data_IF_286377588066
#
_entry.id   IF_286377588066
#
_cell.length_a   1.000
_cell.length_b   1.000
_cell.length_c   1.000
_cell.angle_alpha   90.00
_cell.angle_beta   90.00
_cell.angle_gamma   90.00
#
_symmetry.space_group_name_H-M   'P 1'
#
loop_
_entity.id
_entity.type
_entity.pdbx_description
1 polymer ?
#
# COMPACT_ATOMS: atom_id res chain seq x y z
N UNK A 1 66.19 66.56 16.87
CA UNK A 1 64.85 66.33 16.14
C UNK A 1 65.07 64.82 15.98
N UNK A 2 64.46 64.50 16.44
CA UNK A 2 63.38 63.43 16.70
C UNK A 2 62.90 62.21 15.61
N UNK A 3 63.43 60.89 15.95
CA UNK A 3 62.82 59.95 17.34
C UNK A 3 62.83 58.61 17.04
N UNK A 4 63.08 58.15 18.28
CA UNK A 4 62.56 56.71 18.71
C UNK A 4 62.12 55.46 17.85
N UNK A 5 62.50 54.49 17.93
CA UNK A 5 62.82 53.30 19.13
C UNK A 5 63.38 52.07 19.13
N UNK A 6 64.22 51.30 19.60
CA UNK A 6 63.82 50.04 19.87
C UNK A 6 63.40 49.77 21.30
N UNK A 7 62.24 48.83 20.76
CA UNK A 7 61.62 47.86 21.48
C UNK A 7 61.33 46.43 21.38
N UNK A 8 62.59 45.58 21.57
CA UNK A 8 62.11 43.97 21.91
C UNK A 8 61.19 43.36 22.80
N UNK A 9 60.24 42.87 22.21
CA UNK A 9 58.39 42.37 22.64
C UNK A 9 59.22 40.95 23.22
N UNK A 10 59.14 40.51 24.37
CA UNK A 10 59.03 38.91 24.34
C UNK A 10 57.86 38.22 23.76
N UNK A 11 57.85 37.37 23.19
CA UNK A 11 56.29 36.56 23.11
C UNK A 11 57.20 35.42 24.08
N UNK A 12 56.04 35.67 25.31
CA UNK A 12 55.54 34.98 26.67
C UNK A 12 55.09 33.51 26.07
N UNK A 13 55.53 32.66 26.65
CA UNK A 13 54.69 31.92 27.12
C UNK A 13 53.39 31.79 27.31
N UNK A 14 52.50 31.64 26.66
CA UNK A 14 51.27 31.81 27.22
C UNK A 14 50.27 30.75 26.24
N UNK A 15 49.85 29.55 27.16
CA UNK A 15 49.10 28.75 26.37
C UNK A 15 48.98 28.28 25.77
N UNK A 16 49.59 26.88 25.63
CA UNK A 16 49.22 25.89 24.38
C UNK A 16 48.55 25.28 24.95
N UNK A 17 47.46 25.42 25.90
CA UNK A 17 46.12 24.66 26.61
C UNK A 17 45.20 24.87 25.24
N UNK A 18 45.23 24.92 24.48
CA UNK A 18 44.19 24.04 23.29
C UNK A 18 43.31 23.31 24.38
N UNK A 19 42.56 23.60 24.75
CA UNK A 19 41.00 22.31 25.18
C UNK A 19 41.53 21.64 23.94
N UNK A 20 42.24 20.06 23.83
CA UNK A 20 41.69 18.91 23.54
C UNK A 20 40.16 18.64 23.34
N UNK A 21 39.61 19.13 22.98
CA UNK A 21 38.09 18.97 22.24
C UNK A 21 38.25 17.60 22.09
N UNK A 22 38.46 16.39 23.24
CA UNK A 22 38.49 14.99 23.17
C UNK A 22 37.40 14.48 22.18
N UNK A 23 38.34 14.10 21.46
CA UNK A 23 37.61 13.56 20.37
C UNK A 23 36.64 12.08 20.84
N UNK A 24 35.28 12.75 21.48
CA UNK A 24 34.57 11.41 22.25
C UNK A 24 34.12 10.25 20.89
N UNK A 25 33.86 10.98 19.66
CA UNK A 25 33.64 10.27 18.39
C UNK A 25 34.24 8.94 18.60
N UNK A 26 35.76 9.41 18.04
CA UNK A 26 36.91 8.64 18.05
C UNK A 26 37.29 7.67 19.17
N UNK A 27 36.65 7.88 20.69
CA UNK A 27 36.63 6.94 21.57
C UNK A 27 35.61 5.81 21.73
N UNK A 28 34.50 6.21 20.88
CA UNK A 28 33.19 5.39 20.64
C UNK A 28 33.98 3.78 20.42
N UNK A 29 33.75 2.19 20.88
CA UNK A 29 33.75 1.54 20.30
C UNK A 29 33.12 1.27 18.58
N UNK A 30 33.77 0.41 17.59
CA UNK A 30 33.22 0.28 16.62
C UNK A 30 31.91 -0.11 16.36
N UNK A 31 31.15 -0.61 17.04
CA UNK A 31 29.92 -1.25 16.93
C UNK A 31 28.87 -0.24 17.10
N UNK A 32 29.63 0.64 17.90
CA UNK A 32 28.76 2.03 18.31
C UNK A 32 28.90 3.11 17.39
N UNK A 33 30.13 2.93 16.07
CA UNK A 33 29.98 4.16 15.17
C UNK A 33 29.41 3.46 14.11
N UNK A 34 29.35 2.32 14.09
CA UNK A 34 28.43 1.45 12.88
C UNK A 34 27.49 2.03 13.28
N UNK A 35 26.68 1.87 14.25
CA UNK A 35 25.18 2.23 14.40
C UNK A 35 25.21 3.61 14.21
N UNK A 36 25.83 4.62 14.97
CA UNK A 36 25.39 6.06 14.34
C UNK A 36 26.02 5.95 12.94
N UNK A 37 26.75 5.39 11.41
CA UNK A 37 26.89 5.30 10.62
C UNK A 37 25.26 5.41 10.25
N UNK A 38 24.97 3.94 10.57
CA UNK A 38 23.62 3.30 10.41
C UNK A 38 22.78 4.30 9.83
N UNK A 39 22.25 5.11 10.76
CA UNK A 39 21.12 6.08 10.64
C UNK A 39 21.79 7.28 10.03
N UNK A 40 22.70 6.89 9.07
CA UNK A 40 23.03 8.18 7.62
C UNK A 40 21.98 7.50 6.52
N UNK A 41 21.66 8.83 5.80
CA UNK A 41 20.47 8.77 5.00
C UNK A 41 21.11 7.78 3.19
N UNK A 42 22.20 7.83 3.19
CA UNK A 42 22.82 7.03 1.96
C UNK A 42 24.39 6.65 2.17
N UNK A 43 24.75 5.62 1.04
CA UNK A 43 25.86 5.41 1.25
C UNK A 43 27.42 6.33 1.10
N UNK A 44 26.84 7.40 0.32
CA UNK A 44 27.49 8.52 -0.09
C UNK A 44 27.90 9.18 1.22
N UNK A 45 27.06 9.11 2.36
CA UNK A 45 27.63 10.22 3.96
C UNK A 45 28.17 9.22 4.31
N UNK A 46 27.68 7.71 4.33
CA UNK A 46 28.83 6.93 5.09
C UNK A 46 30.42 6.56 4.61
N UNK A 47 30.41 6.56 3.23
CA UNK A 47 31.75 6.55 2.42
C UNK A 47 32.45 7.51 2.83
N UNK A 48 31.43 9.16 2.55
CA UNK A 48 32.55 10.29 3.10
C UNK A 48 33.18 10.13 3.96
N UNK A 49 32.79 10.03 5.31
CA UNK A 49 33.47 9.23 6.67
C UNK A 49 34.80 8.76 6.67
N UNK A 50 34.95 8.42 5.50
CA UNK A 50 36.15 7.44 5.61
C UNK A 50 37.37 7.97 5.49
N UNK A 51 37.27 9.62 4.87
CA UNK A 51 38.58 10.25 5.16
C UNK A 51 38.78 11.18 6.31
N UNK A 52 38.11 10.66 7.15
CA UNK A 52 37.92 11.38 8.63
C UNK A 52 39.43 10.77 9.62
N UNK A 53 39.88 9.34 9.62
CA UNK A 53 41.18 8.82 10.17
C UNK A 53 41.01 7.25 9.07
N UNK A 54 42.13 6.97 9.28
CA UNK A 54 42.61 5.21 8.91
C UNK A 54 41.74 4.17 9.39
N UNK A 55 40.70 4.10 10.47
CA UNK A 55 39.70 3.61 11.51
C UNK A 55 38.61 3.99 10.90
N UNK A 56 37.95 4.97 10.29
CA UNK A 56 36.85 5.14 9.64
C UNK A 56 36.81 4.56 8.07
N UNK A 57 38.27 4.89 7.71
CA UNK A 57 38.07 3.55 6.49
C UNK A 57 37.90 2.62 6.11
N UNK A 58 37.61 1.73 7.09
CA UNK A 58 37.22 0.46 6.92
C UNK A 58 35.67 0.56 8.06
N UNK A 59 35.26 1.20 8.27
CA UNK A 59 34.05 1.41 9.71
C UNK A 59 32.54 1.32 8.87
N UNK A 60 32.78 1.89 7.42
CA UNK A 60 31.56 2.20 6.54
C UNK A 60 31.43 0.78 6.03
N UNK A 61 32.22 -0.17 5.60
CA UNK A 61 32.10 -1.53 5.20
C UNK A 61 31.64 -2.77 6.61
N UNK A 62 31.28 -2.01 7.56
CA UNK A 62 30.93 -2.66 8.73
C UNK A 62 29.65 -2.89 9.15
N UNK A 63 28.69 -1.59 8.70
CA UNK A 63 27.58 -1.12 8.40
C UNK A 63 26.11 -1.77 8.58
N UNK A 64 25.59 -2.22 9.70
CA UNK A 64 24.36 -3.05 9.34
C UNK A 64 22.76 -2.67 8.28
N UNK A 65 23.32 -1.20 8.23
CA UNK A 65 21.82 -0.83 7.23
C UNK A 65 23.00 -0.07 6.44
N UNK A 66 22.76 -0.50 5.10
CA UNK A 66 23.27 -0.04 3.78
C UNK A 66 22.33 0.40 2.87
N UNK A 67 22.63 1.50 2.25
CA UNK A 67 21.12 2.04 1.10
C UNK A 67 22.32 2.83 -0.23
N UNK A 68 21.91 2.08 -1.12
CA UNK A 68 22.76 2.73 -2.29
C UNK A 68 21.94 2.85 -3.33
N UNK A 69 21.99 4.14 -4.20
CA UNK A 69 20.98 4.56 -5.38
C UNK A 69 21.89 5.20 -6.35
N UNK A 70 21.68 4.75 -7.69
CA UNK A 70 22.28 5.60 -8.50
C UNK A 70 21.79 6.93 -8.94
N UNK A 71 20.37 7.20 -8.35
CA UNK A 71 20.56 8.81 -8.40
C UNK A 71 21.20 9.94 -7.71
N UNK A 72 21.79 9.04 -6.43
CA UNK A 72 22.65 9.58 -5.38
C UNK A 72 24.29 9.32 -6.30
N UNK A 73 24.20 8.69 -6.51
CA UNK A 73 25.57 8.03 -7.47
C UNK A 73 25.52 7.79 -8.84
N UNK A 74 25.32 9.15 -9.48
CA UNK A 74 25.47 9.00 -11.53
C UNK A 74 26.01 8.55 -11.84
N UNK A 75 27.67 8.65 -11.32
CA UNK A 75 28.65 8.04 -11.79
C UNK A 75 28.50 6.33 -11.89
N UNK A 76 28.16 5.61 -12.36
CA UNK A 76 27.77 4.14 -12.54
C UNK A 76 29.28 3.44 -12.18
N UNK A 77 30.63 3.60 -12.51
CA UNK A 77 31.69 2.72 -11.69
C UNK A 77 31.86 3.52 -10.61
N UNK A 78 31.60 4.58 -9.93
CA UNK A 78 31.80 4.81 -8.63
C UNK A 78 30.46 3.93 -7.87
N UNK A 79 29.56 3.99 -8.24
CA UNK A 79 28.05 3.08 -7.55
C UNK A 79 28.41 1.75 -7.75
N UNK A 80 29.16 0.80 -8.92
CA UNK A 80 29.47 -0.23 -8.65
C UNK A 80 30.87 -0.83 -7.73
N UNK A 81 31.89 -0.04 -8.12
CA UNK A 81 32.90 0.19 -7.04
C UNK A 81 32.41 -0.24 -5.45
N UNK A 82 31.86 0.81 -5.47
CA UNK A 82 31.40 1.06 -3.79
C UNK A 82 30.54 -0.09 -3.25
N UNK A 83 29.47 0.03 -4.23
CA UNK A 83 29.09 -1.99 -4.07
C UNK A 83 29.86 -3.34 -3.70
N UNK A 84 30.66 -3.55 -5.03
CA UNK A 84 31.55 -3.97 -4.76
C UNK A 84 32.38 -4.39 -3.71
N UNK A 85 32.84 -3.21 -3.30
CA UNK A 85 34.14 -2.84 -1.83
C UNK A 85 32.94 -3.50 -0.77
N UNK A 86 31.96 -3.13 -0.64
CA UNK A 86 30.96 -3.55 0.51
C UNK A 86 30.24 -5.03 0.66
N UNK A 87 30.04 -4.99 -0.74
CA UNK A 87 29.47 -6.91 -0.86
C UNK A 87 30.72 -7.49 -0.95
N UNK A 88 31.78 -7.50 -1.09
CA UNK A 88 32.83 -8.17 -0.99
C UNK A 88 32.42 -10.00 -0.21
N UNK A 89 32.51 -10.97 -0.68
CA UNK A 89 31.74 -11.87 -0.04
C UNK A 89 33.07 -12.46 0.82
N UNK A 90 34.05 -12.38 1.09
CA UNK A 90 34.98 -12.22 1.72
C UNK A 90 34.67 -11.65 3.56
N UNK A 91 33.70 -10.87 3.08
CA UNK A 91 33.04 -9.77 4.90
C UNK A 91 31.78 -10.89 5.12
N UNK A 92 32.41 -10.81 6.66
CA UNK A 92 31.21 -11.74 7.51
C UNK A 92 30.61 -10.66 8.07
N UNK A 93 31.06 -9.40 8.41
CA UNK A 93 29.92 -8.16 9.08
C UNK A 93 28.25 -8.56 8.19
N UNK A 94 27.44 -8.33 9.66
CA UNK A 94 25.96 -8.37 9.21
C UNK A 94 25.50 -7.41 8.36
N UNK A 95 24.63 -7.99 7.93
CA UNK A 95 24.29 -7.13 6.67
C UNK A 95 22.62 -7.06 7.57
N UNK A 96 21.96 -5.97 8.71
CA UNK A 96 20.63 -6.21 8.92
C UNK A 96 19.52 -5.46 7.84
N UNK A 97 19.80 -4.61 7.12
CA UNK A 97 18.97 -3.56 6.00
C UNK A 97 19.61 -3.21 4.87
N UNK A 98 19.07 -3.80 3.42
CA UNK A 98 19.72 -2.98 2.57
C UNK A 98 18.93 -2.33 2.01
N UNK A 99 18.93 -1.47 0.92
CA UNK A 99 18.18 -0.42 0.04
C UNK A 99 19.22 -0.53 -1.15
N UNK A 100 18.44 -0.79 -1.69
CA UNK A 100 19.11 -0.71 -3.56
C UNK A 100 17.79 0.16 -4.00
N UNK A 101 18.51 1.03 -5.18
CA UNK A 101 17.63 1.80 -6.26
C UNK A 101 18.09 2.09 -6.98
N UNK A 102 17.82 1.13 -7.99
CA UNK A 102 18.91 1.21 -9.45
C UNK A 102 18.36 1.73 -11.03
N UNK A 103 18.74 2.76 -11.13
CA UNK A 103 17.92 3.45 -12.36
C UNK A 103 19.53 3.51 -13.37
N UNK A 104 19.53 2.20 -14.53
CA UNK A 104 20.55 2.77 -14.77
C UNK A 104 20.04 3.28 -16.76
N UNK A 105 20.82 4.16 -16.75
CA UNK A 105 20.60 4.87 -18.25
C UNK A 105 20.53 3.73 -19.70
N UNK A 106 19.58 4.12 -20.80
CA UNK A 106 19.46 3.31 -21.71
C UNK A 106 20.48 3.25 -22.99
N UNK A 107 21.74 4.20 -22.38
CA UNK A 107 23.23 4.21 -23.38
C UNK A 107 23.65 2.90 -23.36
N UNK A 108 23.26 2.20 -24.39
CA UNK A 108 24.12 0.73 -25.47
C UNK A 108 25.12 0.57 -24.86
N UNK A 109 25.94 1.65 -25.15
CA UNK A 109 27.47 1.30 -24.59
C UNK A 109 28.36 1.16 -23.63
N UNK A 110 27.41 1.01 -22.54
CA UNK A 110 27.13 0.13 -21.19
C UNK A 110 26.96 -0.83 -21.29
N UNK A 111 25.99 -1.45 -21.80
CA UNK A 111 25.88 -3.19 -21.76
C UNK A 111 26.50 -4.15 -22.02
N UNK A 112 27.50 -3.80 -22.36
CA UNK A 112 28.99 -4.45 -22.88
C UNK A 112 29.43 -4.93 -21.45
N UNK A 113 29.23 -5.91 -20.68
CA UNK A 113 29.68 -7.00 -19.71
C UNK A 113 28.50 -6.55 -18.47
N UNK A 114 27.19 -6.51 -18.54
CA UNK A 114 26.25 -6.51 -17.68
C UNK A 114 26.33 -7.95 -16.73
N UNK A 115 27.54 -8.36 -16.46
CA UNK A 115 26.72 -9.66 -15.33
C UNK A 115 26.16 -8.89 -14.58
N UNK A 116 24.69 -9.59 -13.30
CA UNK A 116 24.26 -9.00 -12.81
C UNK A 116 24.87 -8.43 -11.43
N UNK A 117 25.56 -7.53 -11.55
CA UNK A 117 26.27 -7.14 -9.99
C UNK A 117 24.55 -7.04 -9.27
N UNK A 118 23.56 -6.66 -9.15
CA UNK A 118 22.62 -6.26 -8.01
C UNK A 118 22.46 -7.44 -7.69
N UNK A 119 22.54 -8.70 -8.49
CA UNK A 119 22.36 -10.17 -7.83
C UNK A 119 23.31 -10.95 -6.84
N UNK A 120 24.68 -10.08 -7.71
CA UNK A 120 25.87 -10.53 -6.62
C UNK A 120 26.02 -10.07 -5.32
N UNK A 121 25.78 -9.03 -5.40
CA UNK A 121 25.55 -8.13 -4.14
C UNK A 121 24.33 -8.92 -3.17
N UNK A 122 23.12 -8.78 -3.81
CA UNK A 122 22.03 -9.58 -2.84
C UNK A 122 22.32 -11.15 -2.36
N UNK A 123 23.23 -11.67 -3.21
CA UNK A 123 23.77 -13.03 -2.94
C UNK A 123 24.62 -13.11 -1.61
N UNK A 124 26.03 -11.67 -1.88
CA UNK A 124 26.57 -11.66 -0.68
C UNK A 124 25.40 -11.02 0.73
N UNK A 125 24.81 -10.12 0.94
CA UNK A 125 23.66 -9.89 1.65
C UNK A 125 23.13 -11.21 2.41
N UNK A 126 22.53 -11.65 1.38
CA UNK A 126 21.88 -12.66 1.82
C UNK A 126 22.37 -13.68 3.00
N UNK A 127 24.02 -13.95 2.27
CA UNK A 127 24.85 -14.60 3.67
C UNK A 127 25.15 -13.99 4.38
N UNK A 128 25.18 -12.78 4.59
CA UNK A 128 25.58 -12.13 5.87
C UNK A 128 24.19 -11.46 6.82
N UNK A 129 23.49 -12.69 7.12
CA UNK A 129 22.18 -12.43 7.93
C UNK A 129 21.33 -11.40 7.41
N UNK A 130 20.78 -10.97 6.69
CA UNK A 130 19.30 -10.41 5.86
C UNK A 130 18.18 -10.20 6.93
N UNK A 131 18.13 -9.00 7.00
CA UNK A 131 16.55 -9.34 7.50
C UNK A 131 15.60 -8.07 6.76
N UNK A 132 16.04 -7.31 5.94
CA UNK A 132 15.25 -6.32 5.67
C UNK A 132 15.77 -5.76 3.94
N UNK A 133 15.11 -6.79 3.01
CA UNK A 133 15.34 -6.38 1.62
C UNK A 133 14.55 -5.05 1.23
N UNK A 134 15.17 -3.92 0.25
CA UNK A 134 14.34 -3.44 -0.51
C UNK A 134 15.27 -3.28 -1.87
N UNK A 135 14.72 -3.70 -2.92
CA UNK A 135 15.37 -3.44 -4.44
C UNK A 135 14.40 -2.69 -5.17
N UNK A 136 14.85 -2.03 -6.04
CA UNK A 136 13.73 -1.03 -6.80
C UNK A 136 14.59 -1.21 -8.22
N UNK A 137 14.47 -1.66 -9.37
CA UNK A 137 14.73 -1.65 -10.79
C UNK A 137 13.66 -1.20 -11.45
N UNK A 138 14.13 -0.66 -12.72
CA UNK A 138 13.30 -0.61 -13.56
C UNK A 138 12.69 -1.62 -14.30
N UNK A 139 11.74 -1.65 -14.93
CA UNK A 139 11.11 -3.10 -15.48
C UNK A 139 11.86 -3.94 -16.99
N UNK A 140 12.55 -2.96 -17.37
CA UNK A 140 13.48 -3.45 -18.71
C UNK A 140 14.69 -4.13 -18.38
N UNK A 141 15.21 -4.66 -16.90
CA UNK A 141 16.16 -4.98 -16.43
C UNK A 141 15.43 -6.69 -16.16
N UNK A 142 16.45 -7.56 -17.17
CA UNK A 142 16.71 -8.88 -16.53
C UNK A 142 17.43 -9.00 -15.28
N UNK A 143 17.49 -8.56 -14.46
CA UNK A 143 18.20 -8.62 -12.94
C UNK A 143 17.37 -9.79 -12.48
N UNK A 144 17.55 -11.31 -11.89
CA UNK A 144 17.40 -12.37 -11.25
C UNK A 144 17.60 -11.82 -9.76
N UNK A 145 16.75 -12.28 -8.78
CA UNK A 145 16.77 -12.39 -7.66
C UNK A 145 18.21 -14.17 -7.13
N UNK A 146 19.04 -13.69 -6.46
CA UNK A 146 19.75 -14.86 -6.09
C UNK A 146 19.54 -16.30 -5.57
N UNK A 147 19.62 -17.36 -5.81
CA UNK A 147 18.87 -18.53 -4.97
C UNK A 147 19.21 -18.36 -3.22
N UNK A 148 20.15 -17.94 -3.48
CA UNK A 148 20.16 -17.89 -1.31
C UNK A 148 19.32 -16.70 -0.92
N UNK A 149 18.92 -16.37 -1.73
CA UNK A 149 17.91 -15.57 -1.15
C UNK A 149 16.51 -16.11 -0.29
N UNK A 150 16.14 -17.65 -1.42
CA UNK A 150 15.01 -18.22 -0.92
C UNK A 150 15.76 -19.38 0.49
N UNK A 151 16.64 -18.97 0.83
CA UNK A 151 16.86 -19.87 2.13
C UNK A 151 17.45 -18.88 3.35
N UNK A 152 16.98 -17.72 2.87
CA UNK A 152 17.67 -16.95 3.47
C UNK A 152 16.09 -16.44 5.34
N UNK A 153 17.20 -17.38 5.83
CA UNK A 153 16.49 -17.94 7.31
C UNK A 153 16.19 -16.74 8.51
N UNK A 154 16.96 -15.70 7.99
CA UNK A 154 17.09 -13.99 8.55
C UNK A 154 15.96 -13.12 8.52
N UNK A 155 15.69 -13.44 7.25
CA UNK A 155 14.50 -12.74 6.21
C UNK A 155 13.41 -12.75 6.37
N UNK A 156 13.00 -11.29 7.46
CA UNK A 156 11.66 -10.67 7.73
C UNK A 156 10.97 -9.66 6.95
N UNK A 157 11.53 -8.84 5.89
CA UNK A 157 10.73 -8.34 5.00
C UNK A 157 11.62 -7.90 3.75
N UNK A 158 10.92 -8.55 2.73
CA UNK A 158 11.20 -8.51 1.20
C UNK A 158 10.30 -7.34 0.53
N UNK A 159 10.84 -6.74 -0.21
CA UNK A 159 10.26 -5.66 -1.30
C UNK A 159 11.20 -5.86 -2.43
N UNK A 160 10.34 -6.05 -3.38
CA UNK A 160 10.77 -6.08 -4.78
C UNK A 160 10.11 -5.60 -6.29
N UNK A 161 11.04 -4.55 -6.75
CA UNK A 161 10.24 -4.35 -7.65
C UNK A 161 11.09 -4.04 -8.66
N UNK A 162 10.50 -4.38 -10.28
CA UNK A 162 11.17 -4.67 -11.40
C UNK A 162 12.31 -5.78 -11.31
N UNK A 163 11.79 -6.92 -10.79
CA UNK A 163 13.07 -7.99 -10.23
C UNK A 163 12.75 -9.38 -11.45
N UNK A 164 13.13 -9.97 -11.54
CA UNK A 164 12.73 -11.56 -12.20
C UNK A 164 13.23 -12.14 -11.02
N UNK A 165 12.59 -13.67 -10.36
CA UNK A 165 12.23 -15.00 -9.79
C UNK A 165 13.20 -15.73 -10.18
N UNK A 166 13.93 -16.47 -10.23
CA UNK A 166 14.38 -17.29 -11.01
C UNK A 166 13.85 -18.85 -10.37
N UNK A 167 13.23 -20.06 -11.32
CA UNK A 167 12.77 -20.89 -10.77
C UNK A 167 13.58 -21.72 -9.57
N UNK A 168 13.06 -21.64 -8.54
CA UNK A 168 13.53 -22.80 -7.13
C UNK A 168 13.34 -23.69 -6.99
N UNK A 169 13.85 -25.00 -6.55
CA UNK A 169 12.97 -26.04 -6.26
C UNK A 169 12.75 -26.26 -4.73
N UNK A 170 13.58 -24.99 -3.80
CA UNK A 170 13.45 -25.14 -2.69
C UNK A 170 13.13 -23.98 -2.07
N UNK A 171 12.30 -23.62 -1.05
CA UNK A 171 12.11 -22.27 -0.42
C UNK A 171 12.23 -22.38 0.93
N UNK A 172 12.84 -21.76 1.56
CA UNK A 172 12.33 -21.84 3.47
C UNK A 172 12.81 -20.45 3.86
N UNK A 173 11.99 -19.70 4.28
CA UNK A 173 11.93 -18.46 4.81
C UNK A 173 10.74 -18.34 5.87
N UNK A 174 11.25 -19.33 7.15
CA UNK A 174 11.01 -19.08 8.38
C UNK A 174 10.52 -17.63 9.12
N UNK A 175 10.98 -17.04 8.96
CA UNK A 175 11.13 -15.63 9.47
C UNK A 175 10.32 -14.37 8.63
N UNK A 176 9.84 -14.88 7.48
CA UNK A 176 9.22 -13.57 7.03
C UNK A 176 7.62 -13.36 7.06
N UNK A 177 7.75 -12.29 7.21
CA UNK A 177 6.09 -11.48 7.60
C UNK A 177 5.82 -10.82 6.84
N UNK A 178 6.54 -9.98 6.04
CA UNK A 178 6.47 -8.99 4.54
C UNK A 178 6.70 -8.94 3.37
N UNK A 179 6.06 -9.29 2.38
CA UNK A 179 6.17 -9.82 1.25
C UNK A 179 5.60 -8.61 0.52
N UNK A 180 6.73 -7.88 -0.44
CA UNK A 180 5.84 -6.82 -1.74
C UNK A 180 6.90 -6.95 -2.75
N UNK A 181 5.90 -7.27 -4.06
CA UNK A 181 6.45 -7.56 -5.05
C UNK A 181 5.41 -6.41 -5.98
N UNK A 182 6.26 -5.97 -6.70
CA UNK A 182 5.40 -5.53 -8.17
C UNK A 182 6.29 -5.34 -9.53
N UNK A 183 5.78 -5.84 -10.35
CA UNK A 183 6.29 -5.51 -11.54
C UNK A 183 7.36 -6.53 -12.09
N UNK A 184 7.44 -7.97 -10.41
CA UNK A 184 8.34 -9.04 -10.60
C UNK A 184 7.93 -10.15 -11.11
N UNK A 185 8.74 -10.76 -12.30
CA UNK A 185 8.57 -11.69 -12.99
C UNK A 185 8.70 -13.22 -12.84
N UNK A 186 7.53 -13.58 -12.46
CA UNK A 186 7.75 -15.02 -11.82
C UNK A 186 7.95 -16.56 -13.08
N UNK A 187 8.54 -17.23 -12.87
CA UNK A 187 8.92 -18.43 -13.72
C UNK A 187 7.94 -18.91 -13.82
N UNK A 188 7.42 -19.43 -13.23
CA UNK A 188 6.06 -20.56 -13.00
C UNK A 188 5.18 -19.93 -11.96
N UNK A 189 3.92 -20.87 -11.79
CA UNK A 189 3.04 -20.49 -10.95
C UNK A 189 3.71 -21.40 -9.49
N UNK A 190 3.89 -22.47 -9.45
CA UNK A 190 4.70 -23.14 -8.42
C UNK A 190 5.61 -22.46 -7.88
N UNK A 191 6.42 -21.96 -8.42
CA UNK A 191 7.81 -20.86 -7.75
C UNK A 191 7.16 -20.14 -6.63
N UNK A 192 5.88 -19.07 -7.69
CA UNK A 192 4.92 -18.10 -6.48
C UNK A 192 4.59 -18.77 -5.24
N UNK A 193 3.94 -20.07 -5.88
CA UNK A 193 3.07 -20.77 -4.52
C UNK A 193 3.80 -21.04 -3.69
N UNK A 194 5.32 -21.61 -4.14
CA UNK A 194 6.46 -22.16 -2.85
C UNK A 194 6.72 -20.60 -1.96
N UNK A 195 7.13 -20.03 -3.03
CA UNK A 195 7.50 -18.53 -1.69
C UNK A 195 6.29 -18.00 -0.60
N UNK A 196 5.40 -18.19 -1.39
CA UNK A 196 3.98 -17.68 -0.21
C UNK A 196 4.06 -18.91 1.02
N UNK A 197 4.02 -20.26 0.39
CA UNK A 197 3.62 -21.36 1.37
C UNK A 197 4.34 -21.67 2.18
N UNK A 198 5.76 -21.41 2.09
CA UNK A 198 6.72 -21.71 2.85
C UNK A 198 7.38 -21.22 3.63
N UNK A 199 6.66 -19.88 3.41
CA UNK A 199 6.76 -18.31 4.59
C UNK A 199 5.33 -18.89 5.40
N UNK A 200 6.10 -19.27 6.56
CA UNK A 200 5.10 -19.30 7.13
C UNK A 200 4.70 -18.90 8.72
N UNK A 201 5.00 -17.57 8.54
CA UNK A 201 4.69 -16.22 9.38
C UNK A 201 4.34 -15.28 8.55
N UNK A 202 4.16 -15.20 7.10
CA UNK A 202 4.03 -14.21 6.50
C UNK A 202 2.49 -13.53 6.59
N UNK A 203 2.22 -12.02 7.24
CA UNK A 203 1.60 -11.69 7.61
C UNK A 203 0.72 -10.65 6.62
N UNK A 204 2.03 -10.19 5.69
CA UNK A 204 1.72 -9.37 4.41
C UNK A 204 2.00 -9.20 3.25
N UNK A 205 0.72 -9.88 2.05
CA UNK A 205 1.42 -10.08 1.20
C UNK A 205 0.67 -8.37 0.16
N UNK A 206 1.37 -8.18 -0.78
CA UNK A 206 1.44 -7.13 -1.25
C UNK A 206 1.89 -7.53 -3.34
N UNK A 207 1.00 -7.53 -4.23
CA UNK A 207 1.56 -7.83 -5.39
C UNK A 207 0.86 -6.45 -5.84
N UNK A 208 1.61 -6.36 -6.98
CA UNK A 208 1.20 -5.14 -8.51
C UNK A 208 1.94 -5.44 -9.31
N UNK A 209 0.99 -5.22 -11.01
CA UNK A 209 1.77 -5.90 -11.96
C UNK A 209 0.79 -5.35 -13.75
N UNK A 210 1.41 -5.28 -14.60
CA UNK A 210 1.03 -4.26 -15.41
C UNK A 210 0.87 -5.22 -16.69
N UNK A 211 2.00 -5.42 -16.81
CA UNK A 211 1.66 -6.08 -18.79
C UNK A 211 2.38 -7.74 -18.19
N UNK A 212 2.02 -8.64 -18.57
CA UNK A 212 2.81 -10.29 -19.06
C UNK A 212 2.77 -11.33 -18.05
N UNK A 213 1.20 -10.73 -17.32
CA UNK A 213 1.22 -11.66 -16.08
C UNK A 213 -0.19 -12.77 -16.31
N UNK A 214 0.18 -13.30 -17.62
CA UNK A 214 -0.49 -14.50 -17.93
C UNK A 214 -0.49 -15.27 -17.15
N UNK A 215 -0.34 -15.61 -15.99
CA UNK A 215 -0.04 -16.72 -15.27
C UNK A 215 -0.91 -17.00 -13.82
N UNK A 216 -1.48 -17.70 -13.22
CA UNK A 216 -1.96 -17.34 -12.02
C UNK A 216 -0.86 -17.24 -11.20
N UNK A 217 -1.33 -16.74 -9.61
CA UNK A 217 -0.80 -16.26 -8.55
C UNK A 217 -1.39 -17.22 -7.76
N UNK A 218 -1.18 -18.69 -7.53
CA UNK A 218 -1.81 -19.21 -5.80
C UNK A 218 -0.76 -18.71 -4.84
N UNK A 219 -2.00 -17.96 -3.45
CA UNK A 219 -2.03 -17.52 -2.11
C UNK A 219 -2.74 -18.58 -1.24
N UNK A 220 -1.70 -19.68 -1.22
CA UNK A 220 -1.90 -20.58 -0.37
C UNK A 220 -0.96 -20.30 0.76
N UNK A 221 -1.48 -19.70 2.02
CA UNK A 221 -1.11 -19.38 3.18
C UNK A 221 -2.36 -19.78 4.74
N UNK A 222 -1.68 -19.94 5.50
CA UNK A 222 -1.87 -20.18 6.87
C UNK A 222 -1.96 -19.17 7.28
N UNK A 223 -1.17 -18.35 7.21
CA UNK A 223 -0.64 -16.81 8.41
C UNK A 223 -0.73 -15.59 8.23
N UNK A 224 -1.47 -15.33 6.44
CA UNK A 224 -1.95 -14.16 6.29
C UNK A 224 -2.81 -13.43 6.81
N UNK A 225 -2.70 -12.47 6.87
CA UNK A 225 -3.12 -11.36 7.66
C UNK A 225 -3.69 -10.26 6.48
N UNK A 226 -3.01 -9.84 6.01
CA UNK A 226 -3.42 -8.89 4.41
C UNK A 226 -2.98 -9.21 3.20
N UNK A 227 -4.15 -9.03 2.33
CA UNK A 227 -3.50 -9.37 1.07
C UNK A 227 -3.35 -7.80 0.16
N UNK A 228 -2.93 -7.77 -0.84
CA UNK A 228 -3.30 -6.36 -1.75
C UNK A 228 -2.60 -6.92 -3.07
N UNK A 229 -3.75 -6.76 -3.85
CA UNK A 229 -3.55 -7.05 -5.51
C UNK A 229 -3.74 -6.02 -6.40
N UNK A 230 -2.97 -5.68 -6.84
CA UNK A 230 -3.48 -4.72 -8.51
C UNK A 230 -2.68 -5.51 -9.94
N UNK A 231 -3.19 -6.44 -10.40
CA UNK A 231 -2.83 -7.15 -11.24
C UNK A 231 -3.93 -7.27 -12.75
N UNK A 232 -3.16 -6.11 -13.54
CA UNK A 232 -4.14 -5.42 -14.18
C UNK A 232 -4.61 -6.85 -15.21
N UNK A 233 -4.04 -7.94 -15.49
CA UNK A 233 -4.22 -9.34 -16.52
C UNK A 233 -3.95 -10.98 -15.70
N UNK A 234 -3.48 -10.93 -14.43
CA UNK A 234 -2.94 -12.08 -13.85
C UNK A 234 -4.57 -12.23 -13.03
N UNK A 235 -3.97 -14.31 -12.89
CA UNK A 235 -5.05 -14.73 -12.26
C UNK A 235 -4.55 -14.90 -10.64
N UNK A 236 -5.36 -14.41 -9.31
CA UNK A 236 -5.52 -14.88 -8.34
C UNK A 236 -6.09 -15.66 -7.70
N UNK A 237 -5.53 -16.89 -7.46
CA UNK A 237 -6.07 -17.69 -6.19
C UNK A 237 -5.99 -17.45 -5.16
N UNK A 238 -7.20 -17.54 -4.13
CA UNK A 238 -6.61 -17.31 -2.73
C UNK A 238 -7.49 -18.11 -1.88
N UNK A 239 -6.88 -18.45 -1.01
CA UNK A 239 -6.61 -19.31 -0.15
C UNK A 239 -6.21 -18.96 1.27
N UNK A 240 -6.74 -18.43 2.01
CA UNK A 240 -6.41 -18.02 3.27
C UNK A 240 -6.96 -17.89 4.37
N UNK A 241 -7.08 -18.76 5.19
CA UNK A 241 -8.21 -18.75 5.96
C UNK A 241 -7.60 -17.62 7.45
N UNK A 242 -7.19 -17.54 7.21
CA UNK A 242 -6.91 -16.14 8.93
C UNK A 242 -6.97 -14.87 7.98
N UNK A 243 -7.05 -14.46 6.63
CA UNK A 243 -7.19 -13.51 5.95
C UNK A 243 -7.75 -12.32 7.09
N UNK A 244 -7.99 -11.27 6.96
CA UNK A 244 -8.41 -10.42 8.01
C UNK A 244 -9.01 -9.21 6.69
N UNK A 245 -7.86 -8.89 5.78
CA UNK A 245 -7.98 -7.69 5.23
C UNK A 245 -7.72 -8.04 3.28
N UNK A 246 -8.65 -8.09 2.60
CA UNK A 246 -8.17 -8.23 1.28
C UNK A 246 -8.74 -6.81 0.58
N UNK A 247 -7.29 -6.47 -0.50
CA UNK A 247 -7.75 -5.10 -1.18
C UNK A 247 -7.37 -5.61 -2.32
N UNK A 248 -8.14 -5.11 -3.66
CA UNK A 248 -7.92 -5.48 -5.00
C UNK A 248 -8.36 -4.16 -5.49
N UNK A 249 -7.41 -3.52 -6.41
CA UNK A 249 -7.16 -2.32 -7.00
C UNK A 249 -7.06 -2.78 -8.60
N UNK A 250 -8.52 -3.18 -9.06
CA UNK A 250 -7.66 -3.58 -10.80
C UNK A 250 -8.68 -3.10 -11.72
N UNK A 251 -8.69 -3.39 -12.94
CA UNK A 251 -9.87 -3.37 -14.25
C UNK A 251 -10.75 -4.29 -14.19
N UNK A 252 -10.41 -5.53 -13.62
CA UNK A 252 -11.79 -6.52 -13.42
C UNK A 252 -11.52 -7.64 -11.99
N UNK A 253 -12.69 -8.18 -11.56
CA UNK A 253 -12.48 -9.03 -10.68
C UNK A 253 -12.55 -10.83 -11.47
N UNK A 254 -12.53 -10.75 -12.17
CA UNK A 254 -12.62 -12.11 -13.20
C UNK A 254 -11.71 -13.14 -12.90
N UNK A 255 -10.88 -12.21 -12.58
CA UNK A 255 -8.82 -12.77 -12.49
C UNK A 255 -9.02 -13.56 -11.03
N UNK A 256 -9.91 -13.09 -9.99
CA UNK A 256 -10.18 -13.49 -8.84
C UNK A 256 -10.39 -14.78 -8.06
N UNK A 257 -10.34 -15.78 -7.51
CA UNK A 257 -11.28 -17.23 -7.12
C UNK A 257 -10.59 -17.17 -5.73
N UNK A 258 -11.78 -16.93 -4.89
CA UNK A 258 -11.55 -16.89 -3.55
C UNK A 258 -12.08 -17.83 -3.24
N UNK A 259 -11.86 -19.05 -2.31
CA UNK A 259 -12.10 -20.47 -1.93
C UNK A 259 -12.31 -20.16 -0.42
N UNK A 260 -11.21 -19.97 0.61
CA UNK A 260 -11.32 -20.26 2.12
C UNK A 260 -10.81 -18.71 2.32
N UNK A 261 -12.14 -17.95 2.79
CA UNK A 261 -11.14 -16.77 4.02
C UNK A 261 -11.75 -17.22 4.92
N UNK A 262 -11.82 -16.29 5.93
CA UNK A 262 -12.13 -15.61 7.39
C UNK A 262 -12.99 -15.67 7.40
N UNK A 263 -13.99 -15.87 8.79
CA UNK A 263 -15.58 -15.82 8.57
C UNK A 263 -15.76 -14.64 8.88
N UNK A 264 -15.47 -13.72 8.64
CA UNK A 264 -15.79 -11.70 8.84
C UNK A 264 -14.04 -11.47 8.13
N UNK A 265 -14.11 -10.86 7.04
CA UNK A 265 -12.81 -9.77 6.78
C UNK A 265 -13.49 -8.51 6.27
N UNK A 266 -12.41 -7.43 6.20
CA UNK A 266 -12.50 -6.27 5.44
C UNK A 266 -12.52 -6.55 3.69
N UNK A 267 -13.30 -5.80 2.99
CA UNK A 267 -12.54 -6.43 1.72
C UNK A 267 -12.84 -4.81 0.97
N UNK A 268 -11.87 -4.30 0.48
CA UNK A 268 -11.59 -3.11 -0.24
C UNK A 268 -11.66 -3.53 -1.37
N UNK A 269 -12.26 -2.80 -2.50
CA UNK A 269 -12.73 -3.16 -4.04
C UNK A 269 -12.47 -1.70 -4.43
N UNK A 270 -11.25 -1.38 -5.87
CA UNK A 270 -11.44 -0.92 -6.61
C UNK A 270 -10.97 -0.81 -8.15
N UNK A 271 -12.50 -0.62 -8.56
CA UNK A 271 -12.59 -1.48 -10.22
C UNK A 271 -12.04 -0.42 -11.06
N UNK A 272 -10.76 -0.26 -11.55
CA UNK A 272 -10.69 0.80 -12.28
C UNK A 272 -11.42 1.11 -13.81
N UNK A 273 -12.19 0.17 -13.96
CA UNK A 273 -12.95 -0.53 -15.06
C UNK A 273 -14.80 -0.51 -15.30
N UNK A 274 -15.39 0.10 -15.75
CA UNK A 274 -16.78 -0.39 -15.80
C UNK A 274 -17.43 -0.59 -17.17
N UNK A 275 -16.72 -1.31 -17.82
CA UNK A 275 -17.31 -2.27 -18.85
C UNK A 275 -17.38 -3.85 -18.53
N UNK A 276 -17.24 -3.93 -17.22
CA UNK A 276 -17.25 -5.67 -16.95
C UNK A 276 -18.15 -6.77 -17.46
N UNK A 277 -19.21 -6.23 -17.77
CA UNK A 277 -20.38 -6.81 -17.52
C UNK A 277 -21.46 -7.25 -18.46
N UNK A 278 -21.51 -6.72 -19.78
CA UNK A 278 -21.86 -7.15 -21.18
C UNK A 278 -21.39 -8.60 -22.02
N UNK A 279 -20.20 -9.09 -21.34
CA UNK A 279 -20.13 -10.49 -21.95
C UNK A 279 -20.63 -11.81 -21.33
N UNK A 280 -21.16 -12.70 -21.28
CA UNK A 280 -21.71 -14.12 -20.52
C UNK A 280 -20.41 -14.79 -19.43
N UNK A 281 -19.42 -14.53 -20.54
CA UNK A 281 -18.35 -15.16 -19.61
C UNK A 281 -17.74 -14.51 -18.50
N UNK A 282 -17.93 -13.45 -18.87
CA UNK A 282 -17.15 -12.14 -17.56
C UNK A 282 -18.29 -12.03 -16.36
N UNK A 283 -19.70 -12.22 -16.61
CA UNK A 283 -20.56 -12.42 -15.84
C UNK A 283 -20.57 -13.59 -14.50
N UNK A 284 -19.76 -14.89 -15.88
CA UNK A 284 -19.98 -15.75 -14.86
C UNK A 284 -18.64 -15.82 -14.21
N UNK A 285 -17.85 -15.51 -14.19
CA UNK A 285 -16.25 -15.04 -13.08
C UNK A 285 -17.16 -13.95 -12.14
N UNK A 286 -17.68 -12.95 -12.62
CA UNK A 286 -18.30 -11.88 -11.58
C UNK A 286 -18.91 -12.77 -10.35
N UNK A 287 -20.22 -13.75 -10.78
CA UNK A 287 -20.82 -14.22 -9.94
C UNK A 287 -20.05 -15.29 -9.04
N UNK A 288 -18.93 -16.17 -9.56
CA UNK A 288 -17.83 -16.69 -8.59
C UNK A 288 -17.11 -15.75 -7.97
N UNK A 289 -16.67 -14.87 -8.26
CA UNK A 289 -16.05 -13.87 -7.33
C UNK A 289 -17.33 -13.67 -6.03
N UNK A 290 -18.64 -13.46 -6.66
CA UNK A 290 -19.42 -12.37 -5.53
C UNK A 290 -19.82 -13.68 -4.48
N UNK A 291 -19.52 -15.29 -5.06
CA UNK A 291 -20.00 -16.10 -3.76
C UNK A 291 -18.64 -16.29 -3.10
N UNK A 292 -17.86 -15.57 -3.55
CA UNK A 292 -16.25 -16.15 -2.69
C UNK A 292 -16.24 -14.60 -1.34
N UNK A 293 -16.72 -14.26 -1.28
CA UNK A 293 -17.27 -12.52 -1.08
C UNK A 293 -17.99 -12.91 0.18
N UNK A 294 -19.10 -13.65 -0.12
CA UNK A 294 -20.36 -13.79 0.99
C UNK A 294 -20.07 -13.57 2.06
N UNK A 295 -19.07 -13.96 2.85
CA UNK A 295 -18.94 -13.95 3.97
C UNK A 295 -18.23 -12.73 4.46
N UNK A 296 -18.13 -11.33 3.97
CA UNK A 296 -17.37 -10.09 4.11
C UNK A 296 -18.23 -9.80 5.32
N UNK A 297 -17.27 -9.09 5.95
CA UNK A 297 -18.20 -8.11 7.64
C UNK A 297 -17.86 -6.74 6.99
N UNK A 298 -16.99 -6.07 6.51
CA UNK A 298 -16.74 -4.33 6.19
C UNK A 298 -16.46 -4.68 4.67
N UNK A 299 -17.19 -4.00 3.81
CA UNK A 299 -17.01 -3.80 2.18
C UNK A 299 -16.60 -2.38 1.90
N UNK A 300 -15.28 -2.17 1.36
CA UNK A 300 -15.22 -0.36 0.63
C UNK A 300 -15.33 -0.90 -0.51
N UNK A 301 -16.43 0.44 -0.93
CA UNK A 301 -15.98 0.23 -2.69
C UNK A 301 -15.76 1.26 -3.06
N UNK A 302 -15.73 1.78 -4.46
CA UNK A 302 -14.92 3.28 -5.03
C UNK A 302 -16.89 3.05 -6.44
N UNK A 303 -16.87 4.43 -6.59
CA UNK A 303 -18.27 4.83 -7.31
C UNK A 303 -18.16 4.04 -8.61
N UNK A 304 -16.90 3.55 -8.89
CA UNK A 304 -16.61 2.35 -10.43
C UNK A 304 -17.05 1.47 -9.82
N UNK A 305 -16.68 0.86 -8.95
CA UNK A 305 -17.34 -0.57 -8.16
C UNK A 305 -18.88 -0.56 -7.93
N UNK A 306 -19.26 0.17 -7.31
CA UNK A 306 -21.02 0.52 -7.18
C UNK A 306 -21.56 0.44 -8.39
N UNK A 307 -20.90 1.06 -9.29
CA UNK A 307 -21.55 0.80 -10.87
C UNK A 307 -21.88 -0.34 -11.31
N UNK A 308 -20.67 -1.27 -11.43
CA UNK A 308 -20.33 -2.47 -11.99
C UNK A 308 -21.69 -3.52 -10.81
N UNK A 309 -21.57 -3.48 -9.93
CA UNK A 309 -22.40 -4.11 -9.26
C UNK A 309 -23.90 -3.83 -9.91
N UNK A 310 -24.13 -2.56 -9.66
CA UNK A 310 -25.31 -2.23 -10.45
C UNK A 310 -25.68 -2.70 -11.67
N UNK A 311 -24.46 -2.94 -12.80
CA UNK A 311 -25.33 -3.42 -13.84
C UNK A 311 -25.54 -4.84 -13.90
N UNK A 312 -24.15 -5.31 -13.24
CA UNK A 312 -24.33 -6.90 -12.57
C UNK A 312 -25.88 -7.11 -12.06
N UNK A 313 -26.32 -6.58 -11.65
CA UNK A 313 -27.57 -6.82 -10.81
C UNK A 313 -28.85 -6.71 -11.89
N UNK A 314 -28.83 -6.38 -13.07
CA UNK A 314 -29.36 -6.09 -14.12
C UNK A 314 -29.90 -6.92 -15.14
N UNK A 315 -29.01 -7.94 -14.99
CA UNK A 315 -29.01 -9.28 -15.68
C UNK A 315 -28.68 -10.84 -15.04
N UNK A 316 -28.13 -10.47 -13.87
CA UNK A 316 -27.73 -11.12 -13.01
C UNK A 316 -28.50 -11.22 -11.06
N UNK A 317 -29.08 -12.24 -10.69
CA UNK A 317 -29.44 -11.88 -9.37
C UNK A 317 -28.05 -11.89 -8.32
N UNK A 318 -28.17 -10.72 -7.55
CA UNK A 318 -26.91 -10.47 -6.09
C UNK A 318 -27.31 -11.23 -4.93
N UNK A 319 -26.10 -11.77 -4.54
CA UNK A 319 -26.34 -12.53 -3.39
C UNK A 319 -26.67 -11.90 -2.28
N UNK A 320 -26.88 -12.67 -0.96
CA UNK A 320 -26.96 -11.53 -0.16
C UNK A 320 -25.63 -11.61 0.47
N UNK A 321 -25.27 -10.30 1.27
CA UNK A 321 -24.01 -10.12 2.04
C UNK A 321 -24.83 -10.22 3.51
N UNK A 322 -24.98 -11.67 4.14
CA UNK A 322 -25.53 -11.97 5.32
C UNK A 322 -24.86 -11.33 6.64
N UNK A 323 -23.12 -11.25 6.52
CA UNK A 323 -22.17 -11.09 7.39
C UNK A 323 -22.14 -9.63 7.17
N UNK A 324 -22.03 -8.66 6.76
CA UNK A 324 -22.04 -7.26 6.10
C UNK A 324 -22.21 -6.21 7.31
N UNK A 325 -21.95 -5.86 7.69
CA UNK A 325 -21.89 -5.41 8.97
C UNK A 325 -21.99 -3.20 8.97
N UNK A 326 -20.82 -3.40 8.31
CA UNK A 326 -20.72 -1.89 7.73
C UNK A 326 -19.86 -1.92 5.97
N UNK A 327 -20.29 -1.09 5.72
CA UNK A 327 -20.19 -0.68 3.87
C UNK A 327 -19.56 0.53 3.72
N UNK A 328 -18.94 0.94 3.44
CA UNK A 328 -18.24 1.91 2.70
C UNK A 328 -18.28 2.23 1.54
N UNK A 329 -18.90 3.81 0.58
CA UNK A 329 -19.37 3.20 -0.65
C UNK A 329 -18.93 4.42 -1.06
N UNK A 330 -18.02 5.26 -1.85
CA UNK A 330 -18.28 6.38 -2.68
C UNK A 330 -19.23 5.91 -3.97
N UNK A 331 -19.61 6.97 -4.11
CA UNK A 331 -21.10 6.84 -4.81
C UNK A 331 -21.72 8.28 -5.71
N UNK A 332 -21.61 8.50 -6.87
CA UNK A 332 -21.50 9.60 -7.90
C UNK A 332 -23.11 9.84 -7.60
N UNK A 333 -23.70 10.96 -7.28
CA UNK A 333 -25.09 11.52 -7.06
C UNK A 333 -26.26 10.73 -8.14
N UNK A 334 -25.62 10.71 -9.81
CA UNK A 334 -26.81 10.07 -10.27
C UNK A 334 -27.15 8.76 -9.92
N UNK A 335 -26.47 7.87 -9.64
CA UNK A 335 -26.33 6.63 -9.17
C UNK A 335 -26.85 6.18 -8.06
N UNK A 336 -27.12 7.10 -6.81
CA UNK A 336 -28.14 7.38 -5.99
C UNK A 336 -29.52 6.59 -5.88
N UNK A 337 -29.91 6.30 -6.98
CA UNK A 337 -31.33 5.80 -6.99
C UNK A 337 -31.13 4.03 -7.31
N UNK A 338 -30.04 3.92 -7.58
CA UNK A 338 -29.61 2.22 -7.34
C UNK A 338 -29.36 1.99 -5.80
N UNK A 339 -28.77 2.57 -5.17
CA UNK A 339 -29.16 2.39 -3.56
C UNK A 339 -29.84 1.62 -2.57
N UNK A 340 -30.69 1.49 -3.09
CA UNK A 340 -32.04 0.30 -2.08
C UNK A 340 -32.15 -0.41 -2.32
N UNK A 341 -31.74 -0.87 -3.77
CA UNK A 341 -31.26 -2.35 -4.44
C UNK A 341 -29.92 -2.75 -3.50
N UNK A 342 -29.35 -1.80 -3.35
CA UNK A 342 -28.37 -2.77 -3.13
C UNK A 342 -28.16 -3.08 -1.81
N UNK A 343 -28.45 -1.87 -0.65
CA UNK A 343 -28.79 -2.23 0.29
C UNK A 343 -29.72 -3.70 0.85
N UNK A 344 -30.47 -3.35 -0.04
CA UNK A 344 -31.47 -4.79 -0.08
C UNK A 344 -30.79 -6.42 -0.30
N UNK A 345 -29.30 -5.93 -0.33
CA UNK A 345 -28.63 -7.27 -0.31
C UNK A 345 -27.93 -7.53 1.16
N UNK A 346 -27.88 -6.22 1.99
CA UNK A 346 -27.17 -6.61 2.83
C UNK A 346 -28.06 -6.19 4.07
N UNK A 347 -29.19 -7.44 4.41
CA UNK A 347 -30.14 -7.05 5.58
C UNK A 347 -29.36 -6.98 6.82
N UNK A 348 -28.21 -7.39 7.37
CA UNK A 348 -27.76 -7.05 8.62
C UNK A 348 -26.38 -6.04 8.64
N UNK A 349 -26.73 -5.04 7.67
CA UNK A 349 -25.79 -3.70 7.57
C UNK A 349 -26.16 -2.99 9.06
N UNK A 350 -24.79 -2.85 9.98
CA UNK A 350 -25.20 -1.45 10.84
C UNK A 350 -24.69 -0.33 10.41
N UNK A 351 -23.51 0.01 9.39
CA UNK A 351 -22.80 1.06 9.35
C UNK A 351 -22.99 1.28 8.12
N UNK A 352 -23.33 2.83 7.74
CA UNK A 352 -23.35 3.05 6.42
C UNK A 352 -22.32 4.26 6.14
N UNK A 353 -21.05 4.67 5.57
CA UNK A 353 -20.48 5.28 5.24
C UNK A 353 -20.41 6.00 4.05
N UNK A 354 -20.78 7.01 3.53
CA UNK A 354 -20.96 7.15 1.90
C UNK A 354 -20.29 8.65 1.80
N UNK A 355 -19.35 8.51 0.32
CA UNK A 355 -18.48 9.81 -0.07
C UNK A 355 -19.62 10.15 -1.18
N UNK A 356 -20.08 11.00 -0.86
CA UNK A 356 -20.85 11.66 -2.50
C UNK A 356 -19.45 12.37 -3.13
N UNK A 357 -19.22 12.05 -4.59
CA UNK A 357 -18.43 12.16 -5.17
C UNK A 357 -18.82 13.41 -6.27
N UNK A 358 -18.63 14.37 -6.26
CA UNK A 358 -18.56 15.81 -7.57
C UNK A 358 -17.69 15.82 -8.55
N UNK A 359 -17.87 15.51 -9.99
CA UNK A 359 -17.26 16.14 -11.19
C UNK A 359 -17.64 17.01 -11.49
N UNK A 360 -17.19 18.06 -12.11
CA UNK A 360 -17.20 19.34 -12.80
C UNK A 360 -18.11 18.49 -14.07
N UNK A 361 -17.82 17.60 -14.93
CA UNK A 361 -17.56 17.70 -15.94
C UNK A 361 -19.32 16.58 -15.90
N UNK A 362 -20.01 16.34 -14.85
CA UNK A 362 -20.99 15.71 -14.61
C UNK A 362 -22.10 16.95 -13.93
N UNK A 363 -21.77 18.01 -14.34
CA UNK A 363 -22.90 18.88 -13.59
C UNK A 363 -23.89 19.53 -14.25
N UNK A 364 -23.89 19.17 -15.63
CA UNK A 364 -25.05 19.06 -16.53
C UNK A 364 -26.16 17.42 -16.38
N UNK A 365 -25.17 17.09 -15.79
CA UNK A 365 -25.93 15.33 -15.28
C UNK A 365 -26.77 15.58 -13.64
N UNK A 366 -26.43 16.53 -13.01
CA UNK A 366 -27.13 16.71 -11.99
C UNK A 366 -28.32 17.34 -11.81
N UNK A 367 -28.47 17.96 -13.19
CA UNK A 367 -30.40 18.50 -13.47
C UNK A 367 -31.03 17.41 -13.84
N UNK A 368 -30.84 16.19 -14.22
CA UNK A 368 -31.34 14.97 -14.22
C UNK A 368 -31.28 13.81 -12.72
N UNK A 369 -30.01 13.93 -11.94
CA UNK A 369 -30.43 13.47 -10.86
C UNK A 369 -31.10 14.22 -9.65
N UNK A 370 -31.65 15.04 -10.02
CA UNK A 370 -32.59 16.15 -9.49
C UNK A 370 -33.87 14.79 -9.25
N UNK A 371 -34.41 14.51 -10.43
CA UNK A 371 -35.59 13.61 -10.64
C UNK A 371 -35.50 12.03 -10.23
N UNK A 372 -34.61 11.71 -9.57
CA UNK A 372 -35.17 10.03 -9.35
C UNK A 372 -35.94 10.29 -7.59
N UNK A 373 -36.48 9.14 -7.69
CA UNK A 373 -37.37 8.18 -6.63
C UNK A 373 -36.19 7.10 -6.02
N UNK A 374 -36.59 7.10 -4.39
CA UNK A 374 -35.86 5.97 -4.22
C UNK A 374 -36.89 4.97 -4.18
N UNK A 375 -36.82 4.02 -5.12
CA UNK A 375 -37.88 2.58 -5.21
C UNK A 375 -38.33 1.83 -3.85
N UNK A 376 -38.05 1.48 -2.81
CA UNK A 376 -37.85 0.85 -1.74
C UNK A 376 -37.59 0.86 -0.79
N UNK A 377 -37.70 0.46 0.44
CA UNK A 377 -36.98 0.58 1.41
C UNK A 377 -36.27 -0.54 1.84
N UNK A 378 -35.14 -1.13 2.18
CA UNK A 378 -34.28 -2.25 2.39
C UNK A 378 -34.66 -2.70 3.38
N UNK A 379 -34.20 -4.18 4.07
CA UNK A 379 -34.43 -4.50 5.30
C UNK A 379 -34.03 -3.69 6.61
N UNK A 380 -32.45 -3.77 5.97
CA UNK A 380 -31.64 -2.86 7.06
C UNK A 380 -31.72 -1.66 7.39
N UNK A 381 -32.53 -0.96 6.67
CA UNK A 381 -32.79 0.39 7.28
C UNK A 381 -33.79 0.42 8.49
N UNK A 382 -34.75 -0.88 8.26
CA UNK A 382 -36.02 -1.31 9.44
C UNK A 382 -35.43 -1.74 10.80
N UNK A 383 -34.27 -2.88 10.30
CA UNK A 383 -34.00 -3.76 11.41
C UNK A 383 -32.85 -3.55 11.94
N UNK A 384 -31.31 -2.94 11.23
CA UNK A 384 -30.34 -3.26 11.73
C UNK A 384 -29.06 -1.90 11.66
N UNK A 385 -29.94 -1.19 10.98
CA UNK A 385 -29.11 0.12 10.54
C UNK A 385 -28.86 1.26 12.05
N UNK A 386 -27.80 1.38 12.29
CA UNK A 386 -27.70 1.76 13.58
C UNK A 386 -26.99 3.55 13.10
N UNK A 387 -26.10 3.30 12.25
CA UNK A 387 -25.21 4.85 12.19
C UNK A 387 -25.13 4.93 10.84
N UNK A 388 -24.98 5.71 9.86
CA UNK A 388 -24.84 6.57 8.77
C UNK A 388 -23.75 7.85 8.94
N UNK A 389 -22.97 7.68 8.24
CA UNK A 389 -21.85 8.93 7.78
C UNK A 389 -22.11 9.32 5.86
N UNK A 390 -22.16 10.71 6.29
CA UNK A 390 -22.03 11.15 4.69
C UNK A 390 -21.54 12.26 4.87
N UNK A 391 -20.21 11.93 3.43
CA UNK A 391 -19.21 12.71 3.07
C UNK A 391 -19.81 13.22 2.08
N UNK A 392 -18.86 15.10 1.93
CA UNK A 392 -19.20 15.53 0.22
C UNK A 392 -20.56 16.16 0.10
N UNK A 393 -21.28 16.71 1.08
CA UNK A 393 -22.80 16.61 0.63
C UNK A 393 -22.32 19.05 0.59
N UNK A 394 -23.03 18.83 -1.06
CA UNK A 394 -23.06 19.99 -1.49
C UNK A 394 -24.21 21.10 -1.40
N UNK A 395 -25.40 20.47 -0.60
CA UNK A 395 -26.41 20.98 -0.19
C UNK A 395 -27.68 20.97 -1.76
N UNK A 396 -27.24 20.19 -2.57
CA UNK A 396 -28.65 19.93 -3.72
C UNK A 396 -29.85 19.13 -3.68
N UNK A 397 -30.82 19.19 -4.48
CA UNK A 397 -31.36 18.73 -4.33
C UNK A 397 -31.32 16.57 -4.10
N UNK A 398 -30.66 16.54 -4.86
CA UNK A 398 -30.04 14.88 -4.57
C UNK A 398 -29.72 14.88 -2.85
N UNK A 399 -28.60 15.58 -2.29
CA UNK A 399 -28.48 15.18 -1.46
C UNK A 399 -29.41 15.41 -0.08
N UNK A 400 -30.15 16.43 -0.28
CA UNK A 400 -31.24 16.52 0.89
C UNK A 400 -32.30 15.64 0.45
N UNK A 401 -32.46 14.91 -0.88
CA UNK A 401 -33.25 13.28 -0.94
C UNK A 401 -32.83 12.30 -0.02
N UNK A 402 -31.35 12.38 -0.73
CA UNK A 402 -30.75 10.97 0.47
C UNK A 402 -30.96 11.19 1.93
N UNK A 403 -30.27 12.16 2.35
CA UNK A 403 -30.99 12.60 3.99
C UNK A 403 -31.79 12.08 4.21
N UNK A 404 -33.26 12.16 3.61
CA UNK A 404 -34.53 12.37 3.85
C UNK A 404 -34.87 10.90 3.64
N UNK A 405 -34.51 10.33 2.85
CA UNK A 405 -35.14 8.92 2.84
C UNK A 405 -34.13 8.40 3.48
N UNK A 406 -33.16 8.50 4.34
CA UNK A 406 -32.31 7.91 5.40
C UNK A 406 -33.34 8.31 6.86
N UNK A 407 -33.78 9.87 6.89
CA UNK A 407 -34.30 9.94 8.46
C UNK A 407 -35.52 9.21 8.43
N UNK A 408 -36.51 9.19 7.27
CA UNK A 408 -37.96 9.07 7.53
C UNK A 408 -38.03 7.34 7.32
N UNK A 409 -37.06 6.66 7.28
CA UNK A 409 -36.68 5.08 6.84
C UNK A 409 -36.41 4.78 8.00
N UNK A 410 -35.38 4.91 8.14
CA UNK A 410 -34.57 4.18 9.23
C UNK A 410 -35.17 4.36 10.67
N UNK A 411 -35.66 3.02 10.81
CA UNK A 411 -36.33 2.96 12.83
C UNK A 411 -35.61 3.55 13.71
N UNK A 412 -34.03 2.24 13.57
CA UNK A 412 -33.38 2.26 15.19
C UNK A 412 -32.25 3.26 14.82
N UNK A 413 -32.15 4.12 13.67
CA UNK A 413 -30.68 4.88 13.18
C UNK A 413 -30.58 5.48 15.20
N UNK A 414 -29.10 5.09 15.18
CA UNK A 414 -28.84 6.29 16.16
C UNK A 414 -28.29 7.35 16.05
N UNK A 415 -27.37 7.62 14.80
CA UNK A 415 -26.32 8.75 14.75
C UNK A 415 -26.70 9.05 13.19
N UNK A 416 -26.66 10.06 12.55
CA UNK A 416 -26.28 10.41 11.53
C UNK A 416 -25.21 11.86 11.36
N UNK A 417 -24.10 10.99 10.80
CA UNK A 417 -22.70 12.43 10.42
C UNK A 417 -23.25 12.82 8.77
N UNK A 418 -22.63 14.48 8.99
CA UNK A 418 -22.93 15.23 7.32
C UNK A 418 -21.79 15.80 7.32
N UNK A 419 -20.97 15.87 6.60
CA UNK A 419 -20.07 16.33 5.81
C UNK A 419 -20.60 17.63 4.93
N UNK A 420 -20.80 18.98 5.46
CA UNK A 420 -21.26 20.16 4.79
C UNK A 420 -19.79 21.04 4.67
N UNK A 421 -19.06 20.72 4.58
CA UNK A 421 -17.88 21.53 3.97
C UNK A 421 -17.82 22.30 2.47
N UNK A 422 -18.66 21.60 1.50
CA UNK A 422 -18.61 21.43 0.62
C UNK A 422 -19.84 22.39 0.17
N UNK A 423 -20.38 22.60 0.74
CA UNK A 423 -22.03 23.21 0.68
C UNK A 423 -21.24 24.96 0.67
N UNK A 424 -22.15 26.34 -0.20
CA UNK A 424 -22.25 27.71 -0.14
C UNK A 424 -22.38 28.06 1.13
N UNK A 425 -23.94 27.66 1.50
CA UNK A 425 -24.42 27.58 2.39
C UNK A 425 -24.97 26.96 3.88
N UNK A 426 -23.81 26.33 4.40
CA UNK A 426 -23.86 25.35 5.74
C UNK A 426 -24.78 25.80 6.35
N UNK A 427 -25.05 27.05 6.62
CA UNK A 427 -26.35 27.21 8.13
C UNK A 427 -27.52 27.26 7.61
N UNK A 428 -28.02 27.28 6.01
CA UNK A 428 -29.42 27.18 5.26
C UNK A 428 -29.49 25.81 5.25
N UNK A 429 -28.39 25.23 4.62
CA UNK A 429 -28.45 23.56 4.67
C UNK A 429 -29.17 22.78 5.76
N UNK A 430 -27.88 23.09 6.59
CA UNK A 430 -27.92 22.28 7.73
C UNK A 430 -29.73 22.80 8.70
N UNK A 431 -29.90 24.09 8.79
CA UNK A 431 -31.65 24.19 8.92
C UNK A 431 -32.80 23.55 8.49
N UNK A 432 -32.47 23.41 7.05
CA UNK A 432 -33.11 22.69 5.99
C UNK A 432 -33.24 21.05 6.62
N UNK A 433 -32.13 19.95 6.69
CA UNK A 433 -31.86 19.22 7.04
C UNK A 433 -32.45 18.95 7.95
N UNK A 434 -32.31 19.73 9.27
CA UNK A 434 -32.44 19.56 10.84
C UNK A 434 -34.24 19.87 10.39
N UNK A 435 -34.73 20.02 9.80
CA UNK A 435 -36.10 20.08 9.66
C UNK A 435 -37.12 19.16 9.09
N UNK A 436 -35.93 17.94 8.81
CA UNK A 436 -36.75 16.74 8.22
C UNK A 436 -37.12 15.57 9.47
N UNK A 437 -38.44 15.40 9.25
CA UNK A 437 -39.01 14.56 9.77
C UNK A 437 -38.01 13.07 10.26
N UNK A 438 -37.91 12.73 11.34
CA UNK A 438 -37.27 11.44 11.89
C UNK A 438 -38.29 10.54 12.53
N UNK A 439 -37.90 9.21 11.36
CA UNK A 439 -38.71 8.31 11.76
C UNK A 439 -38.28 7.63 13.37
N UNK A 440 -36.86 7.46 13.58
CA UNK A 440 -36.04 7.07 14.77
C UNK A 440 -36.44 8.26 15.98
N UNK A 441 -36.55 7.97 16.92
CA UNK A 441 -36.38 9.07 17.93
C UNK A 441 -35.20 9.34 18.65
N UNK A 442 -34.40 8.29 18.40
CA UNK A 442 -33.05 8.13 18.89
C UNK A 442 -31.63 8.76 18.29
N UNK A 443 -32.20 8.96 16.99
CA UNK A 443 -31.29 9.53 15.86
C UNK A 443 -30.59 10.90 16.56
N UNK A 444 -29.61 11.42 16.70
CA UNK A 444 -28.86 12.22 16.73
C UNK A 444 -28.10 12.72 15.25
N UNK A 445 -28.47 14.01 14.82
CA UNK A 445 -28.10 14.53 13.25
C UNK A 445 -26.55 15.46 13.80
N UNK A 446 -25.61 15.04 13.44
CA UNK A 446 -24.26 15.29 13.94
C UNK A 446 -23.94 16.36 12.60
N UNK A 447 -22.81 16.65 12.87
CA UNK A 447 -21.59 17.44 11.84
C UNK A 447 -20.61 16.81 11.74
N UNK A 448 -20.12 16.87 10.72
CA UNK A 448 -18.03 15.76 10.89
C UNK A 448 -17.51 17.49 11.34
N UNK A 449 -17.47 17.60 12.29
CA UNK A 449 -16.00 18.80 12.85
C UNK A 449 -14.84 18.83 11.88
N UNK A 450 -14.13 19.31 11.33
CA UNK A 450 -12.58 19.70 11.09
C UNK A 450 -11.73 19.25 11.84
N UNK A 451 -11.36 17.96 11.91
CA UNK A 451 -9.94 17.83 12.00
C UNK A 451 -8.78 19.02 11.66
N UNK A 452 -8.43 20.22 13.13
CA UNK A 452 -7.48 21.05 12.27
C UNK A 452 -6.24 20.33 12.06
#
# INVERSE_FOLDING_TARGET
>A
MAGRGKSKRCRSKKSRQRLKELDRISELPDPLICQILSHLAWAKEVVKTSVLSSRWRSLWLEVPNFKLSSVVFPDFRVLKSIGDTFFDSNRISCIQKLKLHIFEDDDEEYRVGAESYPTSWIDAAAKRKLQRLYVFMLPDYQSEIPISLYTCKTLVSLKLYGMVLPGAGFVSLPCLKLMKLRNVRCPDEATFERLVSCSPVLQVLKIAGHEDFHRAFPVHSLSLKKLQAKLERGHVVIDAPLLGVLKIEDTSVENYVIRNLASSFKLDLTLLCGKLVYESAKRNSFRVFLSGISNVGEMVMSEKTFKVFHLYSIFEPMPQFLYLSRLDATICPTDLKWLPAFLGCCPNLKSLVMGLFYTDELRFLFEQANQFSFSSVPECSLSSLESVDIDGICGNAADVKLVRYILENSIILKKLTLDLRYCHNENAILKKLLGIPRRSITCQVLLRESEC
#
